data_IF_695900291307
#
_entry.id   IF_695900291307
#
_cell.length_a   1.000
_cell.length_b   1.000
_cell.length_c   1.000
_cell.angle_alpha   90.00
_cell.angle_beta   90.00
_cell.angle_gamma   90.00
#
_symmetry.space_group_name_H-M   'P 1'
#
loop_
_entity.id
_entity.type
_entity.pdbx_description
1 polymer ?
#
# COMPACT_ATOMS: atom_id res chain seq x y z
N UNK A 1 36.06 -10.75 36.01
CA UNK A 1 35.28 -11.21 35.16
C UNK A 1 34.11 -10.17 35.05
N UNK A 2 34.04 -9.16 34.19
CA UNK A 2 33.98 -7.56 34.34
C UNK A 2 32.41 -7.67 33.47
N UNK A 3 31.52 -7.78 33.40
CA UNK A 3 30.60 -7.26 32.36
C UNK A 3 30.65 -5.82 32.26
N UNK A 4 31.10 -5.57 30.63
CA UNK A 4 31.06 -4.31 30.33
C UNK A 4 29.79 -3.75 29.78
N UNK A 5 29.15 -3.03 30.80
CA UNK A 5 27.71 -2.59 30.52
C UNK A 5 27.89 -1.15 29.48
N UNK A 6 29.10 -0.52 28.82
CA UNK A 6 29.01 0.09 27.81
C UNK A 6 27.80 0.11 27.09
N UNK A 7 27.01 -0.88 26.76
CA UNK A 7 26.39 -1.01 25.47
C UNK A 7 25.00 -0.72 25.99
N UNK A 8 23.98 -0.17 26.52
CA UNK A 8 23.35 0.14 27.03
C UNK A 8 23.28 2.02 26.48
N UNK A 9 23.37 1.84 24.93
CA UNK A 9 22.66 3.14 23.99
C UNK A 9 22.10 3.64 24.88
N UNK A 10 22.05 4.87 25.13
CA UNK A 10 20.96 6.27 25.88
C UNK A 10 19.54 5.60 24.91
N UNK A 11 18.67 4.84 25.37
CA UNK A 11 17.38 5.19 24.73
C UNK A 11 17.10 6.60 25.10
N UNK A 12 17.35 7.30 24.14
CA UNK A 12 16.59 8.89 24.03
C UNK A 12 15.56 8.97 24.67
N UNK A 13 15.64 9.26 25.76
CA UNK A 13 14.16 10.01 26.11
C UNK A 13 13.52 11.49 24.72
N UNK A 14 13.12 10.51 23.49
CA UNK A 14 12.86 11.60 22.44
C UNK A 14 12.36 11.02 21.69
N UNK A 15 13.37 9.76 21.07
CA UNK A 15 12.45 8.60 19.99
C UNK A 15 10.71 8.66 19.82
N UNK A 16 10.23 9.59 19.60
CA UNK A 16 8.96 9.41 19.31
C UNK A 16 8.20 8.88 17.75
N UNK A 17 9.39 8.18 17.18
CA UNK A 17 9.32 7.60 16.13
C UNK A 17 9.89 6.31 15.57
N UNK A 18 9.12 5.07 15.22
CA UNK A 18 9.81 4.25 15.57
C UNK A 18 11.01 3.93 14.36
N UNK A 19 12.33 3.35 14.51
CA UNK A 19 13.20 2.92 13.73
C UNK A 19 12.56 2.73 12.47
N UNK A 20 12.60 3.20 11.34
CA UNK A 20 12.53 2.87 10.28
C UNK A 20 11.51 3.87 9.58
N UNK A 21 10.91 4.79 10.28
CA UNK A 21 9.90 5.91 10.09
C UNK A 21 10.99 7.20 9.22
N UNK A 22 10.76 6.72 8.18
CA UNK A 22 11.22 8.46 7.20
C UNK A 22 9.98 9.10 6.01
N UNK A 23 9.83 10.41 6.89
CA UNK A 23 9.43 10.97 6.57
C UNK A 23 9.63 11.74 5.12
N UNK A 24 8.76 11.35 3.73
CA UNK A 24 9.79 11.81 2.39
C UNK A 24 10.01 13.08 1.98
N UNK A 25 10.46 13.55 1.12
CA UNK A 25 10.78 14.82 0.91
C UNK A 25 9.66 15.33 0.60
N UNK A 26 10.08 17.08 1.22
CA UNK A 26 9.02 18.16 1.21
C UNK A 26 8.09 17.96 -0.73
N UNK A 27 8.41 17.58 -1.28
CA UNK A 27 7.97 17.74 -2.33
C UNK A 27 6.62 16.57 -2.60
N UNK A 28 7.40 15.41 -2.35
CA UNK A 28 6.48 14.36 -2.25
C UNK A 28 5.51 14.34 -1.34
N UNK A 29 5.72 14.52 0.11
CA UNK A 29 4.86 14.66 1.18
C UNK A 29 3.79 15.74 0.63
N UNK A 30 4.30 16.94 -0.30
CA UNK A 30 2.89 17.86 -0.61
C UNK A 30 1.94 17.10 -1.60
N UNK A 31 2.48 16.17 -2.28
CA UNK A 31 1.96 15.26 -2.83
C UNK A 31 0.79 14.42 -2.59
N UNK A 32 1.61 13.68 -1.69
CA UNK A 32 0.81 12.77 -0.75
C UNK A 32 -0.40 13.33 0.10
N UNK A 33 -0.01 14.91 0.47
CA UNK A 33 -1.18 15.14 1.05
C UNK A 33 -2.48 15.52 0.45
N UNK A 34 -1.83 16.23 -1.33
CA UNK A 34 -2.85 16.99 -2.05
C UNK A 34 -3.52 15.63 -2.11
N UNK A 35 -3.27 14.35 -2.81
CA UNK A 35 -3.58 12.70 -3.10
C UNK A 35 -5.04 12.32 -1.64
N UNK A 36 -4.37 12.45 -0.43
CA UNK A 36 -5.24 12.53 0.65
C UNK A 36 -6.52 13.45 0.86
N UNK A 37 -6.49 14.72 0.06
CA UNK A 37 -7.09 15.66 0.47
C UNK A 37 -8.38 15.69 -0.40
N UNK A 38 -7.34 15.60 -1.77
CA UNK A 38 -8.40 14.81 -3.03
C UNK A 38 -9.69 13.94 -2.80
N UNK A 39 -8.84 12.43 -2.53
CA UNK A 39 -9.34 11.18 -2.07
C UNK A 39 -10.52 11.88 -1.45
N UNK A 40 -9.78 12.20 0.04
CA UNK A 40 -11.21 12.32 1.04
C UNK A 40 -12.27 13.59 0.52
N UNK A 41 -12.02 14.93 -0.05
CA UNK A 41 -12.60 15.70 -0.36
C UNK A 41 -13.93 14.95 -0.94
N UNK A 42 -13.34 14.18 -2.12
CA UNK A 42 -13.90 13.80 -3.39
C UNK A 42 -15.31 12.68 -3.19
N UNK A 43 -14.74 12.14 -1.79
CA UNK A 43 -15.81 10.67 -1.05
C UNK A 43 -16.47 11.63 -0.27
N UNK A 44 -16.49 12.51 0.98
CA UNK A 44 -16.97 13.38 1.37
C UNK A 44 -18.09 14.13 0.70
N UNK A 45 -17.55 14.55 -0.49
CA UNK A 45 -18.78 16.06 -1.43
C UNK A 45 -19.70 14.50 -2.12
N UNK A 46 -19.29 13.27 -2.56
CA UNK A 46 -19.90 12.14 -2.67
C UNK A 46 -21.21 11.42 -2.10
N UNK A 47 -20.52 11.18 -0.55
CA UNK A 47 -21.06 10.64 0.49
C UNK A 47 -21.73 9.15 -0.07
N UNK A 48 -20.77 8.26 -0.45
CA UNK A 48 -21.19 7.26 -1.02
C UNK A 48 -21.18 5.91 0.13
N UNK A 49 -22.39 5.44 -0.09
CA UNK A 49 -22.59 4.33 0.70
C UNK A 49 -21.34 3.41 1.06
N UNK A 50 -20.67 3.25 2.36
CA UNK A 50 -19.89 2.61 2.93
C UNK A 50 -20.31 1.25 3.97
N UNK A 51 -19.25 0.15 3.04
CA UNK A 51 -20.34 -1.17 4.24
C UNK A 51 -19.03 -2.28 3.86
N UNK A 52 -19.07 -3.16 4.65
CA UNK A 52 -18.07 -4.61 4.40
C UNK A 52 -17.23 -4.89 3.23
N UNK A 53 -18.00 -5.01 2.38
CA UNK A 53 -17.40 -4.90 0.90
C UNK A 53 -16.12 -4.64 0.56
N UNK A 54 -16.64 -2.81 1.00
CA UNK A 54 -15.82 -1.73 0.74
C UNK A 54 -14.32 -2.11 1.39
N UNK A 55 -14.35 -2.62 2.81
CA UNK A 55 -13.53 -2.84 4.02
C UNK A 55 -12.59 -3.73 3.17
N UNK A 56 -13.37 -5.12 2.68
CA UNK A 56 -12.68 -6.41 2.01
C UNK A 56 -12.28 -5.68 0.73
N UNK A 57 -12.39 -4.87 0.37
CA UNK A 57 -12.25 -4.50 -1.45
C UNK A 57 -10.74 -3.71 -1.61
N UNK A 58 -10.22 -3.34 -0.03
CA UNK A 58 -8.99 -2.45 0.30
C UNK A 58 -7.65 -3.29 0.42
N UNK A 59 -8.27 -4.60 0.91
CA UNK A 59 -7.60 -5.68 1.54
C UNK A 59 -6.43 -5.60 -0.11
N UNK A 60 -6.27 -6.19 -1.29
CA UNK A 60 -5.54 -6.08 -2.30
C UNK A 60 -4.76 -4.72 -2.20
N UNK A 61 -5.00 -3.91 -1.98
CA UNK A 61 -4.30 -2.61 -1.81
C UNK A 61 -3.80 -2.07 -0.59
N UNK A 62 -3.94 -3.08 0.51
CA UNK A 62 -2.50 -3.20 1.64
C UNK A 62 -1.70 -4.49 0.99
N UNK A 63 -1.47 -5.13 0.52
CA UNK A 63 -0.65 -6.44 -0.41
C UNK A 63 0.26 -5.16 -1.40
N UNK A 64 -1.15 -4.83 -2.47
CA UNK A 64 0.17 -3.83 -3.03
C UNK A 64 1.59 -2.65 -2.27
N UNK A 65 1.11 -2.57 -1.44
CA UNK A 65 1.57 -1.68 -0.41
C UNK A 65 2.90 -2.50 0.16
N UNK A 66 2.73 -3.52 0.84
CA UNK A 66 3.45 -4.80 1.22
C UNK A 66 4.30 -4.72 0.53
N UNK A 67 3.90 -5.24 -0.78
CA UNK A 67 4.95 -6.18 -1.82
C UNK A 67 6.06 -4.82 -2.29
N UNK A 68 5.60 -3.80 -2.78
CA UNK A 68 6.07 -2.34 -2.76
C UNK A 68 7.03 -1.84 -1.98
N UNK A 69 6.98 -1.70 -0.56
CA UNK A 69 7.94 -1.58 0.17
C UNK A 69 8.81 -2.93 0.17
N UNK A 70 8.64 -4.12 0.43
CA UNK A 70 9.41 -5.19 0.12
C UNK A 70 10.43 -4.78 -0.97
N UNK A 71 9.78 -4.24 -2.41
CA UNK A 71 10.67 -3.96 -3.53
C UNK A 71 11.70 -2.71 -3.38
N UNK A 72 11.30 -1.75 -2.19
CA UNK A 72 12.36 -0.53 -2.15
C UNK A 72 13.07 -1.19 -0.96
N UNK A 73 13.16 -2.03 -0.14
CA UNK A 73 14.35 -2.59 0.78
C UNK A 73 15.14 -3.45 0.71
N UNK A 74 14.87 -4.10 -1.08
CA UNK A 74 15.36 -4.75 -2.17
C UNK A 74 16.51 -3.55 -2.81
N UNK A 75 16.12 -2.27 -2.68
CA UNK A 75 16.87 -1.46 -3.55
C UNK A 75 16.13 -1.73 -5.32
N UNK A 76 15.29 -2.16 -5.44
CA UNK A 76 14.76 -3.15 -6.91
C UNK A 76 13.83 -1.97 -7.24
N UNK A 77 13.66 -0.57 -6.96
CA UNK A 77 12.82 0.52 -7.24
C UNK A 77 13.82 1.20 -7.81
N UNK A 78 12.67 2.22 -8.99
CA UNK A 78 13.31 3.67 -9.78
C UNK A 78 13.93 4.95 -8.42
N UNK A 79 14.58 5.19 -8.38
CA UNK A 79 15.02 6.27 -7.65
C UNK A 79 14.13 7.28 -7.35
N UNK A 80 13.33 7.44 -8.06
CA UNK A 80 11.90 8.41 -8.49
C UNK A 80 10.47 8.37 -7.72
N UNK A 81 11.15 6.75 -7.50
CA UNK A 81 9.33 6.11 -6.74
C UNK A 81 10.17 5.74 -5.35
N UNK A 82 11.18 5.73 -5.09
CA UNK A 82 11.33 5.07 -3.91
C UNK A 82 11.14 6.05 -2.99
N UNK A 83 11.13 7.48 -2.88
CA UNK A 83 10.76 7.99 -1.77
C UNK A 83 8.95 7.67 -1.38
N UNK A 84 7.87 7.28 -2.05
CA UNK A 84 6.43 6.97 -1.86
C UNK A 84 6.73 5.29 -0.94
N UNK A 85 7.73 4.81 -1.31
CA UNK A 85 7.35 3.53 -0.90
C UNK A 85 8.52 3.25 0.29
N UNK A 86 9.39 4.30 1.03
CA UNK A 86 8.98 4.39 2.62
C UNK A 86 7.92 4.19 3.88
N UNK A 87 8.02 3.64 4.36
CA UNK A 87 7.16 2.48 5.74
C UNK A 87 5.93 3.10 5.80
N UNK A 88 5.73 4.66 6.06
CA UNK A 88 4.64 5.18 5.81
C UNK A 88 4.02 5.88 4.70
N UNK A 89 4.91 6.48 3.99
CA UNK A 89 4.62 6.71 2.50
C UNK A 89 3.66 5.51 1.59
N UNK A 90 4.18 4.33 1.59
CA UNK A 90 3.45 3.09 1.02
C UNK A 90 2.54 2.92 0.60
N UNK A 91 1.88 2.94 2.47
CA UNK A 91 0.81 2.43 2.40
C UNK A 91 -0.03 3.89 2.30
N UNK A 92 0.17 4.90 2.50
CA UNK A 92 -0.73 6.15 1.91
C UNK A 92 -0.43 6.56 0.69
N UNK A 93 0.27 6.05 -0.02
CA UNK A 93 0.49 6.20 -1.95
C UNK A 93 -0.45 4.70 -2.58
N UNK A 94 -0.90 3.65 -1.83
CA UNK A 94 -1.49 2.72 -1.28
C UNK A 94 -2.82 2.92 -1.39
N UNK A 95 -3.36 3.67 -0.36
CA UNK A 95 -4.81 4.13 0.01
C UNK A 95 -5.59 5.03 -1.26
N UNK A 96 -4.67 6.03 -1.24
CA UNK A 96 -4.33 7.16 -2.59
C UNK A 96 -4.98 6.28 -3.89
N UNK A 97 -4.56 5.39 -4.45
CA UNK A 97 -4.40 4.26 -5.07
C UNK A 97 -6.09 4.24 -5.12
N UNK A 98 -6.34 3.18 -4.32
CA UNK A 98 -7.54 2.98 -3.40
C UNK A 98 -8.72 3.72 -3.70
N UNK A 99 -8.83 4.75 -3.21
CA UNK A 99 -9.53 5.74 -2.76
C UNK A 99 -10.28 6.34 -4.36
N UNK A 100 -9.01 6.82 -5.21
CA UNK A 100 -8.83 7.11 -6.93
C UNK A 100 -9.61 6.24 -7.09
N UNK A 101 -9.27 4.81 -7.21
CA UNK A 101 -10.06 3.81 -7.96
C UNK A 101 -11.51 3.75 -7.92
N UNK A 102 -11.66 4.58 -6.62
CA UNK A 102 -13.66 3.85 -5.51
C UNK A 102 -13.94 5.66 -6.69
N UNK A 103 -13.18 6.96 -6.49
CA UNK A 103 -14.00 7.71 -6.88
C UNK A 103 -14.52 7.54 -8.28
N UNK A 104 -13.13 7.21 -9.67
CA UNK A 104 -13.65 6.63 -10.72
C UNK A 104 -14.55 5.52 -11.07
N UNK A 105 -14.72 4.62 -10.33
CA UNK A 105 -15.89 3.91 -10.32
C UNK A 105 -17.33 4.55 -9.90
N UNK A 106 -17.76 5.02 -8.98
CA UNK A 106 -18.66 6.63 -8.29
C UNK A 106 -18.78 7.44 -10.04
N UNK A 107 -17.64 7.64 -10.55
CA UNK A 107 -17.94 8.66 -11.91
C UNK A 107 -18.33 7.75 -12.70
N UNK A 108 -17.82 6.44 -13.03
CA UNK A 108 -18.35 5.52 -14.11
C UNK A 108 -20.07 4.86 -13.97
N UNK A 109 -20.44 4.87 -13.10
CA UNK A 109 -21.72 4.51 -12.06
C UNK A 109 -21.37 2.76 -12.18
N UNK A 110 -20.09 2.62 -11.82
CA UNK A 110 -19.64 1.26 -11.75
C UNK A 110 -19.69 0.44 -9.90
N UNK A 111 -19.91 -0.33 -9.90
CA UNK A 111 -19.96 -0.55 -8.13
C UNK A 111 -18.45 -0.98 -7.55
N UNK A 112 -18.14 0.03 -6.98
CA UNK A 112 -17.14 0.96 -6.00
C UNK A 112 -16.25 -0.44 -5.46
N UNK A 113 -16.90 -1.26 -5.05
CA UNK A 113 -16.70 -2.53 -4.05
C UNK A 113 -15.78 -3.45 -4.92
N UNK A 114 -16.51 -3.75 -6.02
CA UNK A 114 -15.74 -4.37 -6.99
C UNK A 114 -14.39 -4.32 -8.46
N UNK A 115 -14.99 -2.79 -8.63
CA UNK A 115 -14.00 -2.24 -8.99
C UNK A 115 -12.28 -1.58 -8.51
N UNK A 116 -12.38 -1.25 -6.98
CA UNK A 116 -11.50 -1.14 -6.54
C UNK A 116 -11.27 -2.35 -5.44
N UNK A 117 -11.41 -3.68 -5.19
CA UNK A 117 -10.65 -4.70 -4.89
C UNK A 117 -9.87 -5.36 -6.45
N UNK A 118 -11.17 -5.41 -7.69
CA UNK A 118 -10.35 -5.77 -8.95
C UNK A 118 -9.17 -5.01 -9.58
N UNK A 119 -9.26 -3.85 -9.22
CA UNK A 119 -8.06 -2.98 -10.32
C UNK A 119 -6.69 -3.31 -8.87
N UNK A 120 -6.99 -3.25 -7.41
CA UNK A 120 -6.18 -3.39 -6.54
C UNK A 120 -5.57 -4.82 -6.58
N UNK A 121 -6.23 -5.87 -7.23
CA UNK A 121 -5.78 -7.11 -6.90
C UNK A 121 -4.97 -6.93 -8.55
N UNK A 122 -5.30 -6.76 -9.89
CA UNK A 122 -4.42 -6.38 -10.78
C UNK A 122 -3.53 -6.17 -11.05
N UNK A 123 -3.45 -4.92 -9.98
CA UNK A 123 -2.34 -4.09 -9.35
C UNK A 123 -1.43 -4.88 -8.15
N UNK A 124 -1.85 -5.57 -7.67
CA UNK A 124 -0.65 -6.66 -6.48
C UNK A 124 -0.18 -7.52 -7.23
N UNK A 125 -0.82 -8.20 -8.73
CA UNK A 125 -0.36 -9.02 -8.93
C UNK A 125 0.93 -8.36 -9.65
N UNK A 126 0.71 -7.50 -10.70
CA UNK A 126 1.45 -7.09 -11.01
C UNK A 126 3.36 -6.74 -10.54
N UNK A 127 2.50 -6.27 -8.80
CA UNK A 127 3.82 -5.37 -8.13
C UNK A 127 4.27 -6.60 -7.77
N UNK A 128 3.71 -7.82 -7.09
CA UNK A 128 4.43 -9.52 -6.80
C UNK A 128 5.16 -10.19 -8.01
N UNK A 129 4.63 -9.48 -9.09
CA UNK A 129 5.36 -10.19 -10.53
C UNK A 129 7.10 -9.51 -10.41
N UNK A 130 6.42 -8.06 -10.56
CA UNK A 130 8.26 -7.61 -10.59
C UNK A 130 8.94 -8.25 -9.23
N UNK A 131 8.61 -8.28 -8.53
CA UNK A 131 9.14 -8.52 -6.86
C UNK A 131 9.73 -10.05 -7.21
N UNK A 132 8.93 -11.17 -7.52
CA UNK A 132 9.41 -12.21 -7.69
C UNK A 132 10.88 -12.31 -8.86
N UNK A 133 10.57 -11.55 -10.12
CA UNK A 133 11.65 -11.29 -11.09
C UNK A 133 12.40 -10.74 -10.14
N UNK A 134 12.74 -9.73 -9.12
CA UNK A 134 13.76 -8.99 -8.86
C UNK A 134 15.05 -10.09 -8.05
N UNK A 135 14.15 -11.04 -7.22
CA UNK A 135 14.67 -12.29 -6.42
C UNK A 135 15.35 -12.97 -6.90
N UNK A 136 14.75 -13.20 -8.36
CA UNK A 136 15.64 -14.24 -9.04
C UNK A 136 14.71 -15.36 -9.05
N UNK A 137 13.73 -15.82 -8.18
CA UNK A 137 12.66 -16.93 -7.90
C UNK A 137 11.58 -16.99 -8.83
N UNK A 138 11.55 -17.29 -9.93
CA UNK A 138 10.64 -17.23 -10.98
C UNK A 138 9.27 -18.37 -10.39
N UNK A 139 9.09 -18.42 -9.06
CA UNK A 139 8.26 -19.71 -8.33
C UNK A 139 6.79 -18.32 -8.21
N UNK A 140 6.36 -17.44 -8.40
CA UNK A 140 5.55 -16.36 -7.99
C UNK A 140 4.26 -17.19 -8.18
N UNK A 141 4.16 -18.28 -8.23
CA UNK A 141 2.54 -19.27 -8.65
C UNK A 141 1.91 -19.50 -7.11
N UNK A 142 2.41 -19.03 -6.06
CA UNK A 142 1.62 -19.86 -5.23
C UNK A 142 1.11 -18.32 -4.58
N UNK A 143 1.99 -16.90 -4.64
CA UNK A 143 1.29 -15.47 -4.09
C UNK A 143 0.10 -15.52 -4.97
N UNK A 144 0.48 -15.54 -6.54
CA UNK A 144 -0.15 -15.42 -7.16
C UNK A 144 -1.57 -16.14 -7.30
N UNK A 145 -1.63 -17.48 -7.24
CA UNK A 145 -2.78 -18.21 -6.71
C UNK A 145 -3.60 -17.72 -5.19
N UNK A 146 -2.65 -17.32 -4.59
CA UNK A 146 -3.38 -17.05 -2.63
C UNK A 146 -3.80 -15.00 -3.59
N UNK A 147 -3.45 -14.65 -4.16
CA UNK A 147 -4.15 -13.62 -4.69
C UNK A 147 -5.51 -13.73 -5.97
N UNK A 148 -5.29 -14.47 -6.54
CA UNK A 148 -6.74 -15.58 -7.43
C UNK A 148 -7.12 -15.85 -6.29
N UNK A 149 -7.30 -16.77 -5.34
CA UNK A 149 -7.93 -17.17 -4.70
C UNK A 149 -8.34 -16.17 -3.48
N UNK A 150 -7.82 -14.94 -3.17
CA UNK A 150 -8.51 -14.14 -2.18
C UNK A 150 -9.36 -13.17 -3.01
N UNK A 151 -9.10 -12.83 -4.61
CA UNK A 151 -9.78 -12.22 -5.47
C UNK A 151 -11.39 -13.26 -5.27
N UNK A 152 -10.84 -14.73 -5.61
CA UNK A 152 -12.03 -15.39 -5.66
C UNK A 152 -13.00 -15.42 -4.76
N UNK A 153 -12.50 -15.33 -3.30
CA UNK A 153 -13.41 -15.09 -2.09
C UNK A 153 -14.47 -13.47 -1.95
N UNK A 154 -13.55 -12.71 -2.58
CA UNK A 154 -14.12 -11.49 -2.74
C UNK A 154 -15.06 -11.19 -3.99
N UNK A 155 -15.06 -12.01 -4.95
CA UNK A 155 -15.91 -12.16 -6.12
C UNK A 155 -16.93 -13.27 -5.63
N UNK A 156 -17.01 -14.16 -4.81
CA UNK A 156 -18.01 -14.88 -4.39
C UNK A 156 -19.13 -14.32 -3.43
N UNK A 157 -18.60 -13.42 -2.58
CA UNK A 157 -19.15 -12.87 -1.18
C UNK A 157 -20.26 -11.24 -1.57
N UNK A 158 -19.84 -10.91 -3.03
CA UNK A 158 -20.16 -9.62 -3.16
C UNK A 158 -21.21 -9.39 -4.64
#
# INVERSE_FOLDING_TARGET
>A
MSLDLSAARPSVVGQLLPEGFALPPVPYLLTLLAGVGAVVGGLRVRDPPFGEHHVLATVPWMVVGAAAHVLYVLDAVPAVVAPLLGTPAVYVTAGIGGGLTWLAAETADLSAPRTVGGVGTAVAAGVITVLATSVGDTRPLLPAAGLAGGAGVGWVTA
#
